data_IF_754677124755
#
_entry.id   IF_754677124755
#
_cell.length_a   1.000
_cell.length_b   1.000
_cell.length_c   1.000
_cell.angle_alpha   90.00
_cell.angle_beta   90.00
_cell.angle_gamma   90.00
#
_symmetry.space_group_name_H-M   'P 1'
#
loop_
_entity.id
_entity.type
_entity.pdbx_description
1 polymer ?
#
# COMPACT_ATOMS: atom_id res chain seq x y z
N UNK A 1 5.33 -11.81 0.90
CA UNK A 1 4.39 -10.60 0.96
C UNK A 1 3.56 -10.67 0.27
N UNK A 2 3.75 -11.38 -0.99
CA UNK A 2 2.85 -11.00 -2.07
C UNK A 2 1.63 -11.93 -1.86
N UNK A 3 0.43 -10.87 -2.02
CA UNK A 3 -0.65 -11.54 -1.72
C UNK A 3 -1.12 -11.97 -3.01
N UNK A 4 -1.37 -13.39 -2.90
CA UNK A 4 -1.77 -14.52 -3.99
C UNK A 4 -3.58 -14.47 -4.60
N UNK A 5 -3.97 -13.82 -3.58
CA UNK A 5 -5.51 -14.08 -3.46
C UNK A 5 -5.68 -12.86 -4.45
N UNK A 6 -5.02 -11.08 -4.24
CA UNK A 6 -5.57 -10.54 -5.29
C UNK A 6 -4.97 -10.47 -6.30
N UNK A 7 -3.89 -11.16 -6.78
CA UNK A 7 -3.42 -11.66 -8.07
C UNK A 7 -4.22 -12.19 -8.67
N UNK A 8 -4.78 -13.49 -8.06
CA UNK A 8 -5.66 -14.73 -8.79
C UNK A 8 -7.51 -13.73 -8.59
N UNK A 9 -7.53 -12.86 -8.22
CA UNK A 9 -8.65 -11.89 -8.24
C UNK A 9 -8.56 -10.89 -10.00
N UNK A 10 -7.74 -10.62 -10.09
CA UNK A 10 -7.22 -9.81 -11.30
C UNK A 10 -7.72 -11.08 -12.67
N UNK A 11 -7.05 -12.08 -12.09
CA UNK A 11 -7.08 -13.45 -13.79
C UNK A 11 -8.77 -13.46 -13.10
N UNK A 12 -9.76 -13.27 -12.41
CA UNK A 12 -11.08 -13.88 -12.67
C UNK A 12 -10.95 -15.32 -12.13
N UNK A 13 -10.08 -15.83 -11.47
CA UNK A 13 -9.76 -16.63 -10.77
C UNK A 13 -10.08 -17.11 -9.32
N UNK A 14 -10.71 -15.91 -8.79
CA UNK A 14 -10.98 -16.09 -7.10
C UNK A 14 -12.27 -17.49 -6.96
N UNK A 15 -11.63 -18.35 -5.87
CA UNK A 15 -12.32 -19.15 -5.40
C UNK A 15 -12.56 -20.27 -5.81
N UNK A 16 -12.38 -20.77 -7.11
CA UNK A 16 -12.18 -21.80 -7.91
C UNK A 16 -10.61 -22.43 -7.98
N UNK A 17 -10.81 -23.68 -6.98
CA UNK A 17 -9.61 -24.91 -7.53
C UNK A 17 -9.54 -25.39 -9.07
N UNK A 18 -8.67 -25.11 -10.01
CA UNK A 18 -8.68 -25.21 -11.20
C UNK A 18 -7.01 -25.53 -11.90
N UNK A 19 -7.36 -26.15 -12.68
CA UNK A 19 -5.88 -27.18 -13.52
C UNK A 19 -5.22 -25.46 -14.05
N UNK A 20 -6.26 -24.49 -14.65
CA UNK A 20 -5.88 -23.23 -14.99
C UNK A 20 -5.34 -22.48 -13.86
N UNK A 21 -5.82 -22.25 -12.69
CA UNK A 21 -5.21 -21.68 -11.67
C UNK A 21 -3.78 -22.52 -11.31
N UNK A 22 -3.57 -23.61 -11.20
CA UNK A 22 -2.48 -23.80 -10.83
C UNK A 22 -0.99 -23.84 -12.08
N UNK A 23 -1.51 -24.15 -13.12
CA UNK A 23 -0.66 -23.52 -14.22
C UNK A 23 -0.19 -21.80 -14.38
N UNK A 24 -1.38 -21.31 -14.28
CA UNK A 24 -1.06 -19.75 -13.95
C UNK A 24 -0.09 -19.07 -12.83
N UNK A 25 -0.09 -20.27 -11.81
CA UNK A 25 0.77 -20.04 -10.76
C UNK A 25 1.92 -20.39 -10.84
N UNK A 26 2.27 -21.41 -11.82
CA UNK A 26 3.85 -22.08 -12.25
C UNK A 26 4.05 -21.09 -12.77
N UNK A 27 3.49 -20.20 -13.73
CA UNK A 27 3.71 -19.29 -14.61
C UNK A 27 4.53 -17.96 -14.01
N UNK A 28 3.77 -17.75 -13.09
CA UNK A 28 4.13 -17.10 -12.39
C UNK A 28 5.20 -17.29 -11.52
N UNK A 29 5.27 -17.89 -10.97
CA UNK A 29 6.56 -18.39 -10.57
C UNK A 29 7.54 -18.32 -10.66
N UNK A 30 7.93 -19.09 -12.18
CA UNK A 30 8.52 -19.24 -13.22
C UNK A 30 9.39 -17.86 -13.82
N UNK A 31 8.11 -17.25 -14.03
CA UNK A 31 8.68 -15.27 -14.14
C UNK A 31 9.51 -15.09 -13.31
N UNK A 32 9.13 -14.79 -11.81
CA UNK A 32 9.49 -14.55 -11.13
C UNK A 32 10.99 -14.97 -10.51
N UNK A 33 11.22 -16.17 -10.45
CA UNK A 33 12.28 -16.97 -10.48
C UNK A 33 13.52 -16.12 -11.62
N UNK A 34 13.08 -16.42 -13.13
CA UNK A 34 14.15 -16.04 -13.66
C UNK A 34 14.17 -14.49 -13.96
N UNK A 35 13.41 -13.18 -13.60
CA UNK A 35 13.71 -12.05 -12.95
C UNK A 35 14.27 -11.57 -11.88
N UNK A 36 14.48 -11.95 -10.81
CA UNK A 36 14.91 -12.22 -9.60
C UNK A 36 16.32 -11.54 -9.67
N UNK A 37 17.06 -11.67 -10.65
CA UNK A 37 18.47 -11.02 -10.57
C UNK A 37 18.30 -9.84 -11.27
N UNK A 38 17.49 -9.63 -12.20
CA UNK A 38 17.32 -8.69 -13.28
C UNK A 38 16.81 -7.30 -13.32
N UNK A 39 15.77 -7.90 -11.97
CA UNK A 39 14.45 -6.47 -12.08
C UNK A 39 14.56 -6.18 -10.09
N UNK A 40 14.36 -5.26 -9.73
CA UNK A 40 14.46 -4.84 -8.52
C UNK A 40 12.85 -4.53 -8.33
N UNK A 41 12.54 -4.13 -6.95
CA UNK A 41 11.62 -3.27 -6.59
C UNK A 41 12.49 -2.41 -5.69
N UNK A 42 11.66 -0.89 -6.29
CA UNK A 42 12.50 0.04 -4.66
C UNK A 42 11.11 1.01 -4.13
N UNK A 43 11.60 1.35 -3.40
CA UNK A 43 11.27 2.13 -1.70
C UNK A 43 11.73 3.07 -1.67
N UNK A 44 10.69 4.35 -1.31
CA UNK A 44 11.28 5.90 -0.78
C UNK A 44 10.32 5.65 0.45
N UNK A 45 10.50 6.27 1.36
CA UNK A 45 9.85 6.95 2.38
C UNK A 45 10.80 7.89 3.51
N UNK A 46 9.56 8.92 4.11
CA UNK A 46 10.42 10.23 5.11
C UNK A 46 9.03 10.15 6.12
N UNK A 47 9.50 10.58 7.07
CA UNK A 47 8.23 10.73 8.36
C UNK A 47 8.53 12.39 8.33
N UNK A 48 7.22 13.02 8.63
CA UNK A 48 7.39 14.53 8.61
C UNK A 48 6.32 14.76 9.99
N UNK A 49 6.75 15.39 10.65
CA UNK A 49 6.00 16.42 11.41
C UNK A 49 4.90 16.48 11.28
N UNK A 50 3.60 16.30 12.00
CA UNK A 50 2.61 16.65 11.72
C UNK A 50 1.48 16.63 12.53
N UNK A 51 0.24 17.83 12.25
CA UNK A 51 -0.61 17.92 13.26
C UNK A 51 -2.11 17.89 12.62
N UNK A 52 -3.20 17.51 12.75
CA UNK A 52 -4.35 17.70 12.23
C UNK A 52 -5.13 19.13 12.61
N UNK A 53 -5.60 19.89 11.80
CA UNK A 53 -6.37 21.02 12.08
C UNK A 53 -7.68 20.52 11.33
N UNK A 54 -8.89 20.35 12.13
CA UNK A 54 -10.24 19.73 11.04
C UNK A 54 -10.23 18.68 10.89
N UNK A 55 -10.48 18.82 9.42
CA UNK A 55 -10.00 17.73 8.57
C UNK A 55 -9.01 17.73 7.97
N UNK A 56 -8.41 18.43 7.80
CA UNK A 56 -7.00 18.80 7.07
C UNK A 56 -5.82 18.57 8.00
N UNK A 57 -4.34 17.92 7.64
CA UNK A 57 -3.09 17.65 7.82
C UNK A 57 -2.62 18.47 7.71
N UNK A 58 -1.54 19.04 8.44
CA UNK A 58 -0.38 20.08 8.29
C UNK A 58 0.78 19.24 8.76
N UNK A 59 1.62 18.97 7.59
CA UNK A 59 2.83 18.55 7.51
C UNK A 59 3.87 19.51 7.48
N UNK A 60 4.56 19.47 8.24
CA UNK A 60 5.60 21.35 8.75
C UNK A 60 4.66 22.49 8.47
N UNK A 61 4.77 22.57 7.08
CA UNK A 61 4.37 23.95 7.37
C UNK A 61 3.42 23.59 5.60
N UNK A 62 3.19 22.32 5.23
CA UNK A 62 2.25 22.00 4.48
C UNK A 62 0.89 21.68 4.66
N UNK A 63 -0.12 22.41 4.57
CA UNK A 63 -1.24 22.10 4.80
C UNK A 63 -2.25 20.96 3.34
N UNK A 64 -2.57 20.06 4.08
CA UNK A 64 -3.53 19.35 2.70
C UNK A 64 -4.45 18.81 3.48
N UNK A 65 -5.85 19.26 2.72
CA UNK A 65 -7.08 18.69 3.21
C UNK A 65 -7.21 17.30 2.44
N UNK A 66 -8.03 16.79 3.52
CA UNK A 66 -8.44 15.33 3.64
C UNK A 66 -10.07 15.19 3.50
N UNK A 67 -10.83 14.00 2.98
CA UNK A 67 -12.07 14.22 2.88
C UNK A 67 -12.55 13.15 3.60
N UNK A 68 -13.54 14.09 4.44
CA UNK A 68 -14.45 12.75 5.49
C UNK A 68 -15.22 12.52 4.80
N UNK A 69 -15.39 10.90 5.14
CA UNK A 69 -16.16 10.39 4.85
C UNK A 69 -17.48 10.66 4.88
N UNK A 70 -18.34 10.29 3.65
CA UNK A 70 -19.28 11.55 3.48
C UNK A 70 -20.88 10.42 3.85
N UNK A 71 -20.61 9.10 3.28
CA UNK A 71 -21.48 8.18 3.76
C UNK A 71 -21.45 7.54 5.15
N UNK A 72 -22.85 7.42 5.99
CA UNK A 72 -22.83 6.60 7.23
C UNK A 72 -22.92 5.27 6.69
N UNK A 73 -22.21 4.35 7.41
CA UNK A 73 -22.04 3.17 7.39
C UNK A 73 -23.15 2.33 8.49
N UNK A 74 -22.92 3.33 9.77
CA UNK A 74 -24.21 2.94 10.87
C UNK A 74 -24.61 3.80 11.34
N UNK A 75 -25.52 4.28 12.13
CA UNK A 75 -25.81 5.67 13.51
C UNK A 75 -25.11 5.20 14.53
N UNK A 76 -24.11 4.49 14.53
CA UNK A 76 -23.40 3.82 15.42
C UNK A 76 -21.38 4.23 15.30
N UNK A 77 -21.55 4.69 14.43
CA UNK A 77 -19.65 5.20 13.65
C UNK A 77 -19.70 6.56 13.48
N UNK A 78 -18.58 7.12 13.39
CA UNK A 78 -18.35 8.19 13.50
C UNK A 78 -18.03 7.88 11.97
N UNK A 79 -17.89 9.23 10.74
CA UNK A 79 -17.56 9.27 10.01
C UNK A 79 -16.17 9.67 9.74
N UNK A 80 -15.34 8.88 9.03
CA UNK A 80 -13.56 8.92 9.21
C UNK A 80 -12.87 9.87 8.73
N UNK A 81 -12.08 10.41 8.83
CA UNK A 81 -11.22 11.71 8.31
C UNK A 81 -9.97 11.19 8.44
N UNK A 82 -8.71 10.78 7.46
CA UNK A 82 -7.83 10.70 7.74
C UNK A 82 -6.51 11.75 8.95
N UNK A 83 -7.41 13.08 9.06
CA UNK A 83 -7.18 13.65 9.99
C UNK A 83 -7.37 13.42 11.76
N UNK A 84 -8.56 12.08 12.01
CA UNK A 84 -8.56 11.58 13.18
C UNK A 84 -7.59 10.92 13.83
N UNK A 85 -6.38 10.15 12.42
CA UNK A 85 -5.71 9.36 13.30
C UNK A 85 -3.94 10.42 13.53
N UNK A 86 -4.19 11.48 13.64
CA UNK A 86 -3.25 12.83 13.80
C UNK A 86 -3.31 13.34 14.90
N UNK A 87 -2.46 14.07 15.73
CA UNK A 87 -2.65 14.69 16.99
C UNK A 87 -3.42 16.41 16.64
N UNK A 88 -4.51 16.86 17.13
CA UNK A 88 -4.78 18.02 16.93
C UNK A 88 -3.75 19.04 16.78
N UNK A 89 -4.11 19.78 16.77
CA UNK A 89 -2.57 20.83 16.71
C UNK A 89 -3.13 21.77 18.16
N UNK A 90 -4.28 21.80 18.61
CA UNK A 90 -4.57 22.42 19.73
C UNK A 90 -3.96 21.79 20.91
N UNK A 91 -3.64 20.23 20.95
CA UNK A 91 -3.05 19.95 21.76
C UNK A 91 -1.53 19.95 22.36
N UNK A 92 -1.07 21.47 21.43
CA UNK A 92 0.29 21.76 21.16
C UNK A 92 1.41 20.58 21.66
N UNK A 93 1.75 19.37 20.77
CA UNK A 93 2.23 18.42 21.01
C UNK A 93 2.44 17.85 19.19
N UNK A 94 3.69 17.58 19.28
CA UNK A 94 3.90 17.21 18.44
C UNK A 94 3.49 16.37 17.88
N UNK A 95 2.92 15.34 16.77
CA UNK A 95 2.61 13.73 16.51
C UNK A 95 3.71 13.52 14.73
N UNK A 96 3.40 12.37 14.24
CA UNK A 96 4.08 12.12 12.88
C UNK A 96 3.06 11.68 11.99
N UNK A 97 3.74 11.56 10.79
CA UNK A 97 2.90 10.80 9.83
C UNK A 97 4.21 10.71 8.79
N UNK A 98 3.77 9.21 8.04
CA UNK A 98 4.84 8.78 6.89
C UNK A 98 4.26 9.23 5.42
N UNK A 99 5.34 9.61 4.94
CA UNK A 99 4.76 9.37 3.47
C UNK A 99 5.72 8.65 2.68
N UNK A 100 5.23 7.51 1.77
CA UNK A 100 6.18 6.73 0.75
C UNK A 100 5.91 6.69 -0.22
N UNK A 101 6.43 5.89 -1.23
CA UNK A 101 6.14 5.42 -2.73
C UNK A 101 7.18 4.34 -2.63
N UNK A 102 6.54 3.59 -3.59
CA UNK A 102 6.92 1.45 -4.26
C UNK A 102 6.70 1.91 -5.49
N UNK A 103 7.85 1.17 -6.08
CA UNK A 103 7.80 0.43 -7.72
C UNK A 103 8.42 -0.11 -7.81
N UNK A 104 8.23 -1.13 -9.30
CA UNK A 104 9.18 -2.20 -9.88
C UNK A 104 9.76 -1.46 -11.00
N UNK A 105 11.33 -2.15 -11.36
CA UNK A 105 11.70 -1.52 -12.41
C UNK A 105 10.79 -1.81 -13.78
N UNK A 106 10.75 -0.91 -14.68
CA UNK A 106 9.82 -0.61 -15.18
C UNK A 106 9.90 -2.23 -16.66
N UNK A 107 11.49 -2.53 -16.95
CA UNK A 107 11.67 -3.64 -17.95
C UNK A 107 11.19 -4.80 -17.58
N UNK A 108 10.66 -4.85 -16.13
CA UNK A 108 10.00 -6.16 -15.55
C UNK A 108 8.47 -6.50 -16.85
N UNK A 109 8.11 -5.25 -17.05
CA UNK A 109 7.13 -5.47 -17.81
C UNK A 109 7.09 -4.91 -19.17
N UNK A 110 7.94 -4.47 -19.54
CA UNK A 110 8.54 -4.20 -20.82
C UNK A 110 9.14 -5.27 -21.64
N UNK A 111 10.35 -5.78 -21.33
CA UNK A 111 10.79 -7.07 -21.76
C UNK A 111 9.80 -7.99 -21.73
N UNK A 112 8.04 -8.54 -21.57
CA UNK A 112 7.68 -9.28 -21.38
C UNK A 112 6.36 -9.06 -22.62
N UNK A 113 6.05 -7.49 -22.96
CA UNK A 113 5.17 -6.81 -23.36
C UNK A 113 4.84 -7.76 -25.10
N UNK A 114 6.05 -8.44 -25.32
CA UNK A 114 5.76 -9.00 -27.04
C UNK A 114 4.94 -9.67 -26.99
N UNK A 115 4.14 -10.97 -25.70
CA UNK A 115 2.91 -11.64 -25.77
C UNK A 115 2.33 -11.23 -24.92
N UNK A 116 0.96 -10.66 -25.20
CA UNK A 116 0.03 -10.23 -24.71
C UNK A 116 -0.66 -10.98 -23.46
N UNK A 117 -0.16 -12.79 -23.19
CA UNK A 117 -0.12 -12.98 -21.88
C UNK A 117 1.02 -12.85 -21.00
N UNK A 118 1.84 -13.28 -21.49
CA UNK A 118 3.05 -12.57 -21.09
C UNK A 118 3.03 -10.91 -20.00
N UNK A 119 2.66 -10.27 -21.24
CA UNK A 119 2.61 -8.93 -21.07
C UNK A 119 1.43 -8.63 -19.77
N UNK A 120 0.65 -9.14 -19.64
CA UNK A 120 -0.55 -9.41 -18.80
C UNK A 120 0.01 -9.67 -17.50
N UNK A 121 0.79 -11.43 -17.83
CA UNK A 121 1.09 -11.73 -16.30
C UNK A 121 2.01 -10.92 -15.34
N UNK A 122 3.57 -10.22 -16.44
CA UNK A 122 3.92 -9.32 -16.12
C UNK A 122 3.49 -8.17 -15.23
N UNK A 123 2.57 -7.49 -16.09
CA UNK A 123 1.80 -6.43 -15.27
C UNK A 123 1.36 -6.62 -14.00
N UNK A 124 0.62 -7.58 -13.92
CA UNK A 124 -0.24 -8.17 -12.55
C UNK A 124 0.96 -8.48 -11.47
N UNK A 125 1.86 -9.32 -11.83
CA UNK A 125 2.87 -9.71 -10.67
C UNK A 125 3.79 -8.13 -10.53
N UNK A 126 4.02 -7.07 -11.25
CA UNK A 126 4.54 -6.10 -10.87
C UNK A 126 3.52 -5.27 -9.78
N UNK A 127 2.77 -4.99 -10.08
CA UNK A 127 1.72 -4.45 -9.29
C UNK A 127 1.40 -5.21 -8.04
N UNK A 128 1.76 -6.72 -8.24
CA UNK A 128 1.43 -7.41 -6.71
C UNK A 128 3.04 -7.26 -6.23
N UNK A 129 3.93 -7.04 -6.72
CA UNK A 129 5.61 -6.67 -6.12
C UNK A 129 5.29 -5.15 -5.77
N UNK A 130 5.08 -4.59 -6.16
CA UNK A 130 4.72 -3.49 -5.93
C UNK A 130 3.92 -3.01 -4.16
N UNK A 131 2.91 -3.76 -3.86
CA UNK A 131 2.08 -3.59 -3.25
C UNK A 131 2.95 -4.98 -1.88
N UNK A 132 3.83 -5.34 -2.46
CA UNK A 132 4.35 -6.76 -1.18
C UNK A 132 5.57 -5.50 -0.89
N UNK A 133 6.46 -4.60 -1.57
CA UNK A 133 7.41 -3.83 -1.08
C UNK A 133 6.22 -3.00 -0.22
N UNK A 134 5.32 -2.11 -0.72
CA UNK A 134 4.67 -1.64 0.60
C UNK A 134 4.76 -2.19 1.90
N UNK A 135 3.85 -3.32 1.49
CA UNK A 135 4.04 -4.39 3.29
C UNK A 135 5.43 -4.19 3.61
N UNK A 136 6.33 -4.66 2.93
CA UNK A 136 7.66 -4.73 3.99
C UNK A 136 7.84 -3.89 4.14
N UNK A 137 7.95 -2.70 3.65
CA UNK A 137 8.53 -1.05 3.96
C UNK A 137 8.10 -0.90 4.97
N UNK A 138 6.42 -0.96 5.16
CA UNK A 138 5.68 -0.58 6.31
C UNK A 138 6.00 -1.38 7.59
N UNK A 139 6.36 -2.99 7.45
CA UNK A 139 6.70 -3.65 8.67
C UNK A 139 8.31 -3.07 8.84
N UNK A 140 9.03 -2.34 8.12
CA UNK A 140 10.31 -2.25 8.97
C UNK A 140 10.21 -1.11 9.63
N UNK A 141 9.18 0.25 9.02
CA UNK A 141 8.66 1.54 9.76
C UNK A 141 8.70 0.81 10.62
N UNK A 142 7.80 0.22 11.59
CA UNK A 142 6.64 -0.15 12.32
C UNK A 142 8.22 -0.66 13.08
N UNK A 143 8.75 -1.53 12.76
CA UNK A 143 9.65 -2.26 14.05
C UNK A 143 11.54 -1.34 13.97
N UNK A 144 11.31 -0.63 13.20
CA UNK A 144 12.80 0.04 12.88
C UNK A 144 13.22 1.43 12.75
N UNK A 145 12.65 1.73 11.34
CA UNK A 145 12.75 3.41 11.19
C UNK A 145 11.95 3.93 12.15
N UNK A 146 10.90 3.86 12.29
CA UNK A 146 10.20 4.74 13.64
C UNK A 146 10.11 4.17 14.37
N UNK A 147 9.97 2.76 14.94
CA UNK A 147 10.24 1.75 15.95
C UNK A 147 9.33 1.77 16.84
N UNK A 148 7.82 2.11 16.55
CA UNK A 148 6.86 2.10 17.92
C UNK A 148 6.34 0.43 17.86
N UNK A 149 6.53 -0.22 17.13
CA UNK A 149 6.20 -1.41 17.10
C UNK A 149 7.47 -2.43 17.30
N UNK A 150 8.49 -2.37 17.62
CA UNK A 150 9.76 -3.23 17.85
C UNK A 150 9.75 -4.83 17.58
N UNK A 151 8.17 -5.31 18.70
CA UNK A 151 8.61 -6.30 19.12
C UNK A 151 7.07 -7.69 18.08
N UNK A 152 6.84 -6.56 16.94
CA UNK A 152 5.68 -7.34 16.08
C UNK A 152 6.47 -8.18 15.44
N UNK A 153 5.37 -9.18 15.82
CA UNK A 153 5.73 -10.81 15.15
C UNK A 153 4.50 -11.09 14.20
N UNK A 154 4.49 -10.35 13.36
CA UNK A 154 3.13 -10.98 12.74
C UNK A 154 3.26 -11.95 11.34
N UNK A 155 2.54 -12.82 10.94
CA UNK A 155 2.44 -13.92 9.69
C UNK A 155 1.89 -12.80 8.94
N UNK A 156 2.11 -13.23 7.43
CA UNK A 156 1.92 -12.74 6.45
C UNK A 156 0.31 -12.48 5.87
N UNK A 157 -0.25 -13.69 7.09
CA UNK A 157 -2.21 -13.48 6.48
C UNK A 157 -2.16 -12.07 7.82
N UNK A 158 -1.73 -12.28 8.63
CA UNK A 158 -2.05 -11.35 10.01
C UNK A 158 -1.44 -9.75 9.05
N UNK A 159 -0.74 -9.66 8.19
CA UNK A 159 -0.30 -8.32 7.76
C UNK A 159 -1.60 -7.81 6.47
N UNK A 160 -1.88 -8.67 5.93
CA UNK A 160 -3.06 -8.97 5.08
C UNK A 160 -4.24 -8.31 5.47
N UNK A 161 -4.53 -8.96 6.77
CA UNK A 161 -5.71 -8.65 7.60
C UNK A 161 -5.25 -7.42 7.89
N UNK A 162 -3.82 -6.50 8.32
CA UNK A 162 -4.08 -5.45 8.86
C UNK A 162 -4.25 -5.25 10.33
N UNK A 163 -3.23 -6.50 10.91
CA UNK A 163 -3.40 -6.48 11.89
C UNK A 163 -2.25 -5.78 12.98
N UNK A 164 -1.68 -4.98 12.34
CA UNK A 164 -0.42 -3.97 12.60
C UNK A 164 -0.96 -3.26 13.72
N UNK A 165 -0.21 -2.33 14.49
CA UNK A 165 -0.73 -1.12 15.17
C UNK A 165 -0.17 0.08 13.82
N UNK A 166 -1.03 1.07 13.55
CA UNK A 166 -1.04 2.63 12.62
C UNK A 166 -2.31 2.10 11.65
N UNK A 167 -2.17 2.77 10.74
CA UNK A 167 -2.74 2.53 9.33
C UNK A 167 -1.64 3.03 8.10
N UNK A 168 -1.92 2.52 6.90
CA UNK A 168 -1.35 2.63 6.01
C UNK A 168 -2.49 2.93 4.33
N UNK A 169 -2.87 4.27 4.68
CA UNK A 169 -3.91 4.29 3.33
C UNK A 169 -3.11 4.53 2.31
N UNK A 170 -3.89 4.87 0.73
CA UNK A 170 -3.20 4.78 -0.58
C UNK A 170 -4.05 6.00 -1.03
N UNK A 171 -3.38 7.06 -1.81
CA UNK A 171 -4.21 7.47 -2.36
C UNK A 171 -4.91 6.77 -3.78
N UNK A 172 -5.91 7.30 -3.58
CA UNK A 172 -7.11 6.89 -4.99
C UNK A 172 -7.79 5.16 -4.25
N UNK A 173 -8.10 5.00 -2.78
CA UNK A 173 -9.10 4.85 -2.45
C UNK A 173 -9.76 4.76 -1.32
N UNK A 174 -10.80 4.49 -0.93
CA UNK A 174 -12.23 5.16 -0.44
C UNK A 174 -12.02 6.04 1.12
N UNK A 175 -10.93 5.82 1.73
CA UNK A 175 -10.29 6.66 2.91
C UNK A 175 -9.44 8.18 1.97
N UNK A 176 -8.72 7.47 0.97
CA UNK A 176 -8.19 8.96 0.73
C UNK A 176 -8.71 9.19 -1.36
N UNK A 177 -10.04 9.73 -1.48
CA UNK A 177 -10.33 9.02 -2.67
C UNK A 177 -9.78 10.27 -3.80
N UNK A 178 -9.42 11.45 -3.31
CA UNK A 178 -8.46 13.06 -4.05
C UNK A 178 -7.25 12.16 -4.58
N UNK A 179 -7.36 11.61 -6.00
CA UNK A 179 -6.02 11.45 -6.61
C UNK A 179 -5.29 13.41 -6.58
N UNK A 180 -5.63 14.17 -6.73
CA UNK A 180 -5.12 15.08 -6.61
C UNK A 180 -4.10 16.14 -5.78
N UNK A 181 -4.24 14.80 -4.71
CA UNK A 181 -3.69 14.51 -3.69
C UNK A 181 -1.75 14.33 -3.72
N UNK A 182 -1.51 13.50 -4.70
CA UNK A 182 -0.34 13.29 -5.51
C UNK A 182 0.47 14.71 -5.82
N UNK A 183 -0.21 15.71 -6.61
CA UNK A 183 0.24 16.62 -6.81
C UNK A 183 1.00 17.48 -5.44
N UNK A 184 0.63 17.61 -4.57
CA UNK A 184 1.06 18.20 -3.23
C UNK A 184 1.85 17.35 -2.75
N UNK A 185 2.02 16.34 -2.87
CA UNK A 185 2.82 14.96 -2.10
C UNK A 185 4.11 15.03 -2.70
N UNK A 186 4.07 15.47 -4.08
CA UNK A 186 5.44 15.52 -5.28
C UNK A 186 6.13 16.56 -4.93
#
# INVERSE_FOLDING_TARGET
YINWLYFFHTWQMSGVYSEARSSLMEDAMKLLQESESRYKSHAIFCLYKAVSDGDDIIFEDRRIPFLRQQHRGSQSQPNICMSDFIKPAELGSEDYAGLFATTVDMGFVEDNSEDGYMGMLAQSLADRIAEATAELLHERVRKTHWGYAPNENLTPLELHRCAYQGIRPAVGYPSMPDLSINFIIN
#
